data_IF_697714053707
#
_entry.id   IF_697714053707
#
_cell.length_a   1.000
_cell.length_b   1.000
_cell.length_c   1.000
_cell.angle_alpha   90.00
_cell.angle_beta   90.00
_cell.angle_gamma   90.00
#
_symmetry.space_group_name_H-M   'P 1'
#
loop_
_entity.id
_entity.type
_entity.pdbx_description
1 polymer ?
#
# COMPACT_ATOMS: atom_id res chain seq x y z
N UNK A 1 19.18 -8.83 8.90
CA UNK A 1 17.95 -9.23 8.03
C UNK A 1 17.65 -7.92 7.53
N UNK A 2 16.87 -7.66 6.48
CA UNK A 2 16.41 -6.67 6.26
C UNK A 2 14.60 -6.79 6.08
N UNK A 3 14.55 -5.83 6.06
CA UNK A 3 12.41 -5.30 5.96
C UNK A 3 11.88 -5.76 5.00
N UNK A 4 12.67 -6.62 4.00
CA UNK A 4 12.47 -6.67 2.32
C UNK A 4 11.41 -8.00 2.68
N UNK A 5 9.91 -7.52 2.08
CA UNK A 5 9.35 -9.20 1.56
C UNK A 5 9.98 -10.73 1.33
N UNK A 6 9.68 -11.14 1.40
CA UNK A 6 9.89 -12.27 0.58
C UNK A 6 9.92 -12.46 -0.95
N UNK A 7 10.92 -12.82 -1.42
CA UNK A 7 11.30 -13.14 -2.79
C UNK A 7 10.24 -13.11 -4.10
N UNK A 8 9.79 -14.35 -3.71
CA UNK A 8 8.22 -14.75 -3.84
C UNK A 8 7.11 -13.30 -3.84
N UNK A 9 7.10 -13.18 -3.47
CA UNK A 9 6.24 -11.50 -3.14
C UNK A 9 6.85 -10.48 -3.55
N UNK A 10 8.06 -9.99 -3.75
CA UNK A 10 8.46 -9.02 -4.35
C UNK A 10 7.87 -9.28 -5.87
N UNK A 11 8.53 -10.65 -6.38
CA UNK A 11 8.44 -10.79 -7.54
C UNK A 11 7.03 -10.55 -8.11
N UNK A 12 6.21 -10.88 -7.44
CA UNK A 12 4.45 -10.58 -7.33
C UNK A 12 3.94 -9.11 -7.66
N UNK A 13 4.16 -8.99 -6.52
CA UNK A 13 4.64 -7.14 -6.41
C UNK A 13 4.90 -6.24 -7.85
N UNK A 14 6.06 -6.86 -7.91
CA UNK A 14 6.73 -5.85 -9.07
C UNK A 14 6.17 -6.22 -10.32
N UNK A 15 5.17 -7.52 -10.67
CA UNK A 15 4.49 -8.03 -11.84
C UNK A 15 3.30 -6.98 -11.48
N UNK A 16 2.73 -7.17 -10.49
CA UNK A 16 1.78 -5.81 -10.74
C UNK A 16 2.01 -4.75 -10.84
N UNK A 17 3.27 -4.53 -10.51
CA UNK A 17 3.25 -2.87 -10.76
C UNK A 17 4.01 -2.27 -11.79
N UNK A 18 4.36 -3.34 -12.84
CA UNK A 18 5.36 -3.04 -14.02
C UNK A 18 4.25 -3.65 -14.77
N UNK A 19 4.02 -4.92 -15.22
CA UNK A 19 3.28 -5.06 -15.84
C UNK A 19 2.12 -4.19 -16.80
N UNK A 20 1.85 -4.95 -18.21
CA UNK A 20 0.98 -3.81 -18.67
C UNK A 20 -0.54 -4.05 -18.33
N UNK A 21 -1.19 -2.99 -18.27
CA UNK A 21 -2.93 -3.09 -17.72
C UNK A 21 -3.85 -2.09 -17.79
N UNK A 22 -4.57 -1.58 -17.07
CA UNK A 22 -5.56 -0.29 -17.96
C UNK A 22 -4.77 1.04 -16.95
N UNK A 23 -4.20 0.63 -16.79
CA UNK A 23 -3.83 1.86 -15.92
C UNK A 23 -2.23 1.82 -15.90
N UNK A 24 -1.65 3.03 -16.32
CA UNK A 24 -0.18 3.27 -16.67
C UNK A 24 1.02 3.21 -15.48
N UNK A 25 1.94 2.31 -15.59
CA UNK A 25 2.94 1.66 -15.00
C UNK A 25 3.16 2.62 -13.73
N UNK A 26 3.34 4.16 -13.81
CA UNK A 26 3.38 5.42 -13.26
C UNK A 26 2.29 5.56 -11.93
N UNK A 27 1.00 5.55 -12.82
CA UNK A 27 0.26 5.53 -11.97
C UNK A 27 -0.14 4.39 -10.85
N UNK A 28 0.44 3.17 -11.36
CA UNK A 28 0.10 2.30 -10.69
C UNK A 28 1.11 2.34 -9.22
N UNK A 29 2.03 2.64 -9.48
CA UNK A 29 3.11 2.52 -8.84
C UNK A 29 2.88 4.07 -7.72
N UNK A 30 2.30 5.08 -8.03
CA UNK A 30 2.13 6.25 -7.32
C UNK A 30 1.05 5.78 -6.52
N UNK A 31 0.22 5.09 -6.55
CA UNK A 31 -0.96 4.36 -5.87
C UNK A 31 -0.70 3.44 -4.61
N UNK A 32 0.40 2.52 -4.86
CA UNK A 32 1.18 1.21 -4.09
C UNK A 32 1.91 2.27 -3.04
N UNK A 33 3.00 3.42 -3.82
CA UNK A 33 3.56 3.58 -2.68
C UNK A 33 2.58 5.03 -1.60
N UNK A 34 1.39 5.52 -2.09
CA UNK A 34 0.75 6.56 -1.42
C UNK A 34 -0.04 5.78 -0.10
N UNK A 35 -0.55 4.80 -0.53
CA UNK A 35 -1.11 3.39 0.31
C UNK A 35 -0.15 2.75 1.41
N UNK A 36 1.05 2.36 0.76
CA UNK A 36 2.16 2.11 1.88
C UNK A 36 2.76 3.09 2.81
N UNK A 37 2.50 4.41 2.32
CA UNK A 37 3.02 5.51 3.67
C UNK A 37 1.86 5.64 4.25
N UNK A 38 0.60 5.60 3.94
CA UNK A 38 -0.57 5.75 4.99
C UNK A 38 -0.82 4.76 5.82
N UNK A 39 -0.11 3.63 5.65
CA UNK A 39 0.15 2.23 6.46
C UNK A 39 1.00 2.23 7.23
N UNK A 40 2.10 3.64 7.32
CA UNK A 40 2.95 3.52 7.80
C UNK A 40 4.85 3.14 6.78
N UNK A 41 4.35 2.71 5.72
CA UNK A 41 5.70 2.52 4.71
C UNK A 41 6.35 3.73 4.65
N UNK A 42 7.71 3.39 4.36
CA UNK A 42 8.92 4.59 4.01
C UNK A 42 8.32 4.35 2.21
N UNK A 43 7.90 5.37 1.68
CA UNK A 43 7.77 5.24 0.26
C UNK A 43 7.50 6.98 0.12
N UNK A 44 8.40 7.65 -1.23
CA UNK A 44 8.35 8.56 -1.71
C UNK A 44 7.14 8.74 -2.10
N UNK A 45 6.63 10.21 -1.56
CA UNK A 45 5.30 10.30 -1.89
C UNK A 45 5.19 10.87 -3.36
N UNK A 46 4.02 10.42 -4.16
CA UNK A 46 3.98 10.86 -5.74
C UNK A 46 2.64 11.44 -6.07
N UNK A 47 2.01 12.47 -6.77
CA UNK A 47 1.47 13.07 -6.99
C UNK A 47 0.43 12.09 -7.60
N UNK A 48 -1.33 12.58 -7.00
CA UNK A 48 -2.25 11.31 -7.25
C UNK A 48 -3.16 12.30 -7.48
N UNK A 49 -4.27 12.39 -8.23
CA UNK A 49 -5.33 12.78 -9.05
C UNK A 49 -6.04 13.10 -7.36
N UNK A 50 -6.95 13.82 -7.01
CA UNK A 50 -7.61 14.63 -6.11
C UNK A 50 -8.55 12.81 -5.93
N UNK A 51 -9.00 12.90 -6.63
CA UNK A 51 -10.54 11.74 -6.80
C UNK A 51 -9.78 10.21 -6.37
N UNK A 52 -8.46 10.31 -6.72
CA UNK A 52 -7.58 8.85 -6.58
C UNK A 52 -6.89 8.63 -4.93
N UNK A 53 -6.89 10.26 -4.73
CA UNK A 53 -6.38 10.15 -3.28
C UNK A 53 -7.63 9.60 -2.22
N UNK A 54 -8.67 10.08 -2.03
CA UNK A 54 -9.99 10.17 -1.63
C UNK A 54 -10.21 8.88 -1.69
N UNK A 55 -9.80 7.96 -3.16
CA UNK A 55 -10.81 6.31 -2.99
C UNK A 55 -9.07 5.80 -2.03
N UNK A 56 -8.04 6.19 -2.24
CA UNK A 56 -7.25 5.25 -1.78
C UNK A 56 -7.08 5.33 -0.50
N UNK A 57 -6.95 6.67 0.34
CA UNK A 57 -7.44 6.99 1.63
C UNK A 57 -8.29 6.13 2.36
N UNK A 58 -9.84 6.19 1.01
CA UNK A 58 -10.95 5.14 2.00
C UNK A 58 -10.30 3.46 2.13
N UNK A 59 -9.61 3.13 0.91
CA UNK A 59 -9.82 1.76 0.82
C UNK A 59 -8.54 1.71 1.90
N UNK A 60 -7.54 2.15 2.53
CA UNK A 60 -6.86 1.56 3.30
C UNK A 60 -6.86 2.03 4.50
N UNK A 61 -7.94 3.29 5.17
CA UNK A 61 -7.97 3.87 6.28
C UNK A 61 -9.36 3.19 6.85
N UNK A 62 -10.49 3.44 6.03
CA UNK A 62 -11.76 3.46 6.08
C UNK A 62 -12.26 2.49 5.21
N UNK A 63 -11.94 1.25 5.12
CA UNK A 63 -12.33 -0.10 3.61
C UNK A 63 -13.77 -0.16 3.72
N UNK A 64 -14.06 0.01 5.06
CA UNK A 64 -15.75 -0.39 5.49
C UNK A 64 -16.69 0.75 4.90
N UNK A 65 -16.14 2.26 4.74
CA UNK A 65 -16.79 3.11 4.07
C UNK A 65 -17.02 3.58 2.68
N UNK A 66 -16.15 2.59 2.08
CA UNK A 66 -16.30 2.65 0.47
C UNK A 66 -17.62 2.24 0.05
N UNK A 67 -18.30 2.67 -0.32
CA UNK A 67 -19.77 2.65 -1.33
C UNK A 67 -19.78 2.48 -2.60
N UNK A 68 -21.08 2.34 -3.06
CA UNK A 68 -21.45 2.67 -4.96
C UNK A 68 -21.12 3.85 -5.30
N UNK A 69 -20.97 5.25 -4.37
CA UNK A 69 -20.97 6.64 -4.59
C UNK A 69 -19.39 6.70 -4.79
N UNK A 70 -18.40 6.23 -4.49
CA UNK A 70 -17.36 6.20 -4.40
C UNK A 70 -16.81 5.60 -6.18
N UNK A 71 -17.32 4.58 -6.48
CA UNK A 71 -16.90 3.95 -7.56
C UNK A 71 -17.81 5.07 -8.70
N UNK A 72 -19.06 5.18 -8.32
CA UNK A 72 -20.05 6.08 -8.95
C UNK A 72 -18.77 7.38 -9.53
N UNK A 73 -18.01 7.89 -8.82
CA UNK A 73 -17.55 9.12 -8.61
C UNK A 73 -16.30 8.98 -9.73
N UNK A 74 -15.66 7.61 -9.61
CA UNK A 74 -14.49 7.36 -10.26
C UNK A 74 -14.86 6.76 -11.62
N UNK A 75 -16.15 6.45 -11.63
CA UNK A 75 -16.80 6.10 -13.51
C UNK A 75 -16.93 7.31 -13.86
N UNK A 76 -17.71 8.53 -13.08
CA UNK A 76 -17.75 9.43 -14.08
C UNK A 76 -16.32 10.53 -14.27
N UNK A 77 -15.11 10.49 -13.33
CA UNK A 77 -13.84 10.76 -13.69
C UNK A 77 -13.19 9.94 -14.68
N UNK A 78 -14.36 8.76 -15.54
CA UNK A 78 -13.82 8.27 -16.76
C UNK A 78 -12.82 6.99 -16.49
N UNK A 79 -13.09 6.33 -15.04
CA UNK A 79 -12.09 4.93 -14.92
C UNK A 79 -13.05 3.96 -15.03
N UNK A 80 -12.53 3.07 -16.40
CA UNK A 80 -13.41 1.74 -15.90
C UNK A 80 -13.40 1.21 -14.81
N UNK A 81 -14.02 0.16 -14.53
CA UNK A 81 -13.96 -1.02 -13.48
C UNK A 81 -12.67 -1.80 -13.56
N UNK A 82 -12.12 -2.12 -14.92
CA UNK A 82 -11.10 -2.58 -14.19
C UNK A 82 -9.67 -1.68 -14.22
N UNK A 83 -9.75 -0.61 -14.31
CA UNK A 83 -9.43 0.45 -13.75
C UNK A 83 -9.63 0.39 -11.76
N UNK A 84 -10.81 0.74 -11.54
CA UNK A 84 -10.91 0.73 -10.34
C UNK A 84 -10.03 -0.65 -9.77
N UNK A 85 -10.42 -1.53 -10.07
CA UNK A 85 -10.11 -2.87 -9.59
C UNK A 85 -8.57 -2.71 -9.46
N UNK A 86 -7.43 -2.73 -10.28
CA UNK A 86 -6.11 -2.27 -10.62
C UNK A 86 -5.83 -1.24 -9.65
N UNK A 87 -6.56 -0.32 -9.41
CA UNK A 87 -6.64 0.66 -8.14
C UNK A 87 -6.40 -0.11 -6.93
N UNK A 88 -7.08 -0.45 -7.16
CA UNK A 88 -7.90 -1.24 -5.42
C UNK A 88 -6.54 -2.49 -5.23
N UNK A 89 -5.88 -2.94 -6.27
CA UNK A 89 -5.24 -3.72 -5.72
C UNK A 89 -3.73 -3.07 -5.71
N UNK A 90 -3.33 -2.09 -6.46
CA UNK A 90 -2.56 -1.32 -6.19
C UNK A 90 -2.33 -0.77 -4.42
N UNK A 91 -3.24 0.12 -3.68
CA UNK A 91 -3.31 0.22 -2.89
C UNK A 91 -3.16 -0.77 -1.80
N UNK A 92 -4.48 -1.98 -2.30
CA UNK A 92 -4.20 -3.19 -0.78
C UNK A 92 -2.51 -3.73 -0.93
N UNK A 93 -2.08 -3.76 -1.99
CA UNK A 93 -0.47 -4.34 -1.78
C UNK A 93 0.23 -3.44 -1.15
N UNK A 94 -0.07 -1.99 -1.48
CA UNK A 94 0.92 -0.87 -0.74
C UNK A 94 0.89 -0.78 0.70
N UNK A 95 -0.53 -0.88 0.76
CA UNK A 95 -0.77 -1.09 2.56
C UNK A 95 -0.13 -2.46 3.27
N UNK A 96 -0.58 -3.78 2.80
CA UNK A 96 -0.09 -4.91 2.90
C UNK A 96 1.36 -5.22 3.10
N UNK A 97 2.18 -4.07 1.84
CA UNK A 97 3.34 -4.64 2.11
C UNK A 97 3.99 -3.72 3.23
N UNK A 98 3.66 -2.34 3.59
CA UNK A 98 3.53 -1.42 4.63
C UNK A 98 3.38 -2.12 6.01
N UNK A 99 2.51 -2.90 6.57
CA UNK A 99 1.87 -3.89 7.28
C UNK A 99 3.28 -4.81 7.52
N UNK A 100 3.67 -5.62 6.11
CA UNK A 100 4.59 -6.76 6.53
C UNK A 100 5.69 -5.82 7.17
N UNK A 101 6.15 -4.89 6.09
CA UNK A 101 7.26 -4.48 6.86
C UNK A 101 7.48 -3.86 8.57
N UNK A 102 6.37 -3.39 8.47
CA UNK A 102 6.17 -3.01 10.11
C UNK A 102 6.31 -4.09 10.87
N UNK A 103 5.78 -4.84 10.65
CA UNK A 103 5.63 -6.16 11.25
C UNK A 103 7.22 -6.99 11.56
N UNK A 104 7.86 -7.01 10.50
CA UNK A 104 9.26 -7.33 10.57
C UNK A 104 10.20 -6.81 11.30
N UNK A 105 9.59 -5.27 11.39
CA UNK A 105 10.63 -4.36 12.54
C UNK A 105 10.15 -4.39 13.55
N UNK A 106 8.94 -4.87 13.91
CA UNK A 106 8.76 -5.00 15.47
C UNK A 106 9.08 -6.05 16.01
N UNK A 107 9.33 -7.09 15.26
CA UNK A 107 9.74 -8.92 15.61
C UNK A 107 11.35 -8.19 15.90
N UNK A 108 12.43 -7.81 15.03
CA UNK A 108 13.37 -7.33 15.12
C UNK A 108 13.91 -6.33 16.39
N UNK A 109 12.81 -5.23 16.96
CA UNK A 109 12.77 -4.62 17.79
C UNK A 109 12.76 -5.88 19.24
N UNK A 110 11.54 -6.50 18.74
CA UNK A 110 11.48 -7.38 19.74
C UNK A 110 12.75 -8.01 20.55
N UNK A 111 13.71 -8.31 19.38
CA UNK A 111 14.62 -9.27 19.70
C UNK A 111 16.25 -8.30 20.37
N UNK A 112 16.43 -7.34 19.68
CA UNK A 112 16.98 -6.72 20.26
C UNK A 112 16.66 -5.68 21.55
N UNK A 113 15.34 -5.49 21.44
CA UNK A 113 14.76 -4.29 22.86
C UNK A 113 14.91 -5.88 23.99
N UNK A 114 14.78 -6.80 24.30
CA UNK A 114 14.76 -7.85 25.04
C UNK A 114 16.50 -7.53 25.52
N UNK A 115 17.04 -7.99 24.13
CA UNK A 115 18.40 -7.60 25.09
C UNK A 115 19.09 -6.32 25.65
N UNK A 116 18.36 -5.28 25.30
CA UNK A 116 19.06 -4.21 25.35
C UNK A 116 18.45 -3.76 26.47
N UNK A 117 16.99 -3.50 26.32
CA UNK A 117 15.98 -3.22 27.45
C UNK A 117 15.65 -3.44 28.91
N UNK A 118 16.30 -5.19 28.61
CA UNK A 118 16.25 -5.46 29.61
C UNK A 118 16.98 -4.72 30.83
N UNK A 119 16.81 -4.18 30.68
CA UNK A 119 17.87 -3.25 31.71
C UNK A 119 17.24 -2.75 32.38
N UNK A 120 16.41 -3.07 32.26
CA UNK A 120 15.65 -2.27 32.87
C UNK A 120 15.16 -2.41 32.72
N UNK A 121 14.84 -3.48 32.99
CA UNK A 121 14.66 -3.90 32.80
C UNK A 121 14.12 -3.27 32.75
N UNK A 122 14.22 -3.64 33.08
CA UNK A 122 13.42 -3.25 32.89
C UNK A 122 12.89 -4.05 32.29
#
# INVERSE_FOLDING_TARGET
MKNSPPSKVQVAVNSLLTKPGVLTQQLRQAIEAHAAKLSGGEREPQELPAELLEFVHKVVLSPHQVTETDFERLAEAGYSEDAIFEMTLCAGVGAGLARMERGLLALQGLTVGASIENPEGK
#
